data_IF_366411403505
#
_entry.id   IF_366411403505
#
_cell.length_a   1.000
_cell.length_b   1.000
_cell.length_c   1.000
_cell.angle_alpha   90.00
_cell.angle_beta   90.00
_cell.angle_gamma   90.00
#
_symmetry.space_group_name_H-M   'P 1'
#
loop_
_entity.id
_entity.type
_entity.pdbx_description
1 polymer ?
#
# COMPACT_ATOMS: atom_id res chain seq x y z
N UNK A 1 -2.63 -13.43 -17.10
CA UNK A 1 -3.48 -12.34 -16.68
C UNK A 1 -4.19 -12.36 -18.25
N UNK A 2 -5.19 -13.13 -18.66
CA UNK A 2 -6.23 -13.13 -19.67
C UNK A 2 -6.74 -11.56 -19.36
N UNK A 3 -6.20 -10.60 -20.10
CA UNK A 3 -7.12 -9.36 -20.23
C UNK A 3 -9.18 -9.40 -20.47
N UNK A 4 -9.71 -9.30 -19.50
CA UNK A 4 -10.90 -9.62 -19.44
C UNK A 4 -11.38 -8.20 -19.93
N UNK A 5 -11.81 -8.01 -21.56
CA UNK A 5 -12.18 -6.38 -21.82
C UNK A 5 -13.40 -6.93 -21.34
N UNK A 6 -14.12 -5.30 -21.13
CA UNK A 6 -15.11 -5.30 -20.52
C UNK A 6 -16.11 -5.73 -21.42
N UNK A 7 -16.71 -7.18 -22.10
CA UNK A 7 -18.27 -7.68 -22.21
C UNK A 7 -19.17 -7.66 -21.78
N UNK A 8 -19.59 -5.86 -22.03
CA UNK A 8 -21.32 -6.19 -21.22
C UNK A 8 -21.76 -6.54 -20.30
N UNK A 9 -21.81 -5.47 -19.24
CA UNK A 9 -23.01 -5.90 -17.93
C UNK A 9 -24.25 -6.58 -18.03
N UNK A 10 -24.35 -6.87 -19.33
CA UNK A 10 -26.03 -7.87 -19.88
C UNK A 10 -25.59 -9.20 -19.86
N UNK A 11 -24.20 -10.13 -19.65
CA UNK A 11 -23.93 -11.12 -19.53
C UNK A 11 -23.53 -11.59 -18.12
N UNK A 12 -23.21 -11.03 -17.88
CA UNK A 12 -22.91 -11.40 -15.90
C UNK A 12 -23.69 -12.28 -15.23
N UNK A 13 -25.11 -12.44 -15.65
CA UNK A 13 -26.36 -13.37 -14.93
C UNK A 13 -26.70 -14.41 -15.74
N UNK A 14 -26.49 -14.62 -16.76
CA UNK A 14 -27.08 -15.11 -18.05
C UNK A 14 -26.98 -17.11 -17.20
N UNK A 15 -25.97 -17.05 -16.45
CA UNK A 15 -25.90 -18.13 -15.76
C UNK A 15 -27.57 -18.69 -14.82
N UNK A 16 -28.34 -17.69 -14.59
CA UNK A 16 -29.52 -17.56 -13.63
C UNK A 16 -30.68 -17.75 -14.11
N UNK A 17 -30.64 -17.52 -16.12
CA UNK A 17 -32.03 -17.58 -16.66
C UNK A 17 -31.78 -18.63 -17.40
N UNK A 18 -32.07 -20.10 -17.19
CA UNK A 18 -32.03 -20.97 -18.38
C UNK A 18 -32.59 -20.70 -19.21
N UNK A 19 -33.52 -20.22 -19.57
CA UNK A 19 -34.78 -20.07 -20.75
C UNK A 19 -34.21 -19.33 -21.63
N UNK A 20 -33.36 -18.81 -21.64
CA UNK A 20 -32.09 -17.42 -22.51
C UNK A 20 -31.01 -18.53 -23.57
N UNK A 21 -31.21 -19.81 -23.13
CA UNK A 21 -29.92 -20.82 -23.22
C UNK A 21 -30.28 -21.39 -24.30
N UNK A 22 -31.25 -21.28 -24.52
CA UNK A 22 -31.89 -22.34 -26.12
C UNK A 22 -31.30 -22.45 -27.71
N UNK A 23 -30.73 -20.72 -27.75
CA UNK A 23 -30.39 -20.60 -29.40
C UNK A 23 -28.68 -20.14 -28.46
N UNK A 24 -28.05 -20.65 -28.21
CA UNK A 24 -26.25 -20.28 -27.69
C UNK A 24 -25.56 -20.99 -28.79
N UNK A 25 -24.09 -20.71 -28.84
CA UNK A 25 -23.67 -22.18 -28.89
C UNK A 25 -23.39 -22.94 -28.16
N UNK A 26 -23.06 -24.03 -28.31
CA UNK A 26 -22.73 -25.62 -27.25
C UNK A 26 -22.03 -25.10 -26.83
N UNK A 27 -20.95 -24.32 -26.88
CA UNK A 27 -19.62 -23.81 -26.22
C UNK A 27 -20.10 -23.43 -24.81
N UNK A 28 -20.84 -22.13 -25.33
CA UNK A 28 -21.29 -21.49 -24.38
C UNK A 28 -22.13 -21.80 -23.56
N UNK A 29 -23.05 -22.53 -24.11
CA UNK A 29 -24.00 -23.81 -22.92
C UNK A 29 -23.71 -24.19 -22.36
N UNK A 30 -22.48 -25.31 -22.23
CA UNK A 30 -21.84 -25.72 -21.40
C UNK A 30 -21.08 -24.82 -20.54
N UNK A 31 -19.97 -23.80 -20.54
CA UNK A 31 -19.69 -22.81 -19.70
C UNK A 31 -21.10 -22.33 -18.71
N UNK A 32 -22.02 -21.82 -18.98
CA UNK A 32 -22.76 -21.53 -18.72
C UNK A 32 -23.87 -22.73 -17.69
N UNK A 33 -23.69 -23.69 -18.11
CA UNK A 33 -23.72 -24.61 -17.56
C UNK A 33 -23.00 -24.85 -15.72
N UNK A 34 -21.65 -25.21 -16.31
CA UNK A 34 -20.81 -25.23 -15.32
C UNK A 34 -20.45 -23.89 -14.54
N UNK A 35 -20.82 -22.71 -14.95
CA UNK A 35 -20.30 -21.50 -14.67
C UNK A 35 -21.89 -21.31 -13.06
N UNK A 36 -23.52 -21.70 -13.70
CA UNK A 36 -24.54 -21.99 -12.55
C UNK A 36 -23.87 -23.09 -11.75
N UNK A 37 -23.83 -24.28 -12.53
CA UNK A 37 -23.47 -25.38 -11.12
C UNK A 37 -22.69 -25.08 -10.39
N UNK A 38 -21.59 -23.86 -10.22
CA UNK A 38 -20.46 -23.67 -9.31
C UNK A 38 -20.84 -22.22 -8.57
N UNK A 39 -22.02 -21.54 -9.35
CA UNK A 39 -22.23 -20.07 -8.45
C UNK A 39 -23.25 -21.00 -7.76
N UNK A 40 -24.07 -22.07 -7.82
CA UNK A 40 -25.27 -22.40 -7.12
C UNK A 40 -25.10 -23.53 -6.38
N UNK A 41 -24.60 -24.22 -6.28
CA UNK A 41 -24.07 -25.38 -5.21
C UNK A 41 -24.85 -25.44 -3.81
N UNK A 42 -25.43 -26.48 -4.01
CA UNK A 42 -26.74 -26.54 -3.09
C UNK A 42 -28.63 -26.27 -3.80
N UNK A 43 -28.59 -25.30 -4.21
CA UNK A 43 -29.55 -24.57 -4.65
C UNK A 43 -29.69 -24.93 -6.09
N UNK A 44 -29.34 -25.67 -6.63
CA UNK A 44 -29.16 -25.77 -7.92
C UNK A 44 -30.72 -26.67 -8.22
N UNK A 45 -31.34 -26.12 -8.81
CA UNK A 45 -32.93 -27.09 -9.17
C UNK A 45 -32.94 -27.46 -10.56
N UNK A 46 -33.21 -28.74 -10.98
CA UNK A 46 -33.84 -29.63 -12.44
C UNK A 46 -34.44 -28.34 -12.74
N UNK A 47 -34.15 -27.83 -13.73
CA UNK A 47 -34.57 -27.19 -14.95
C UNK A 47 -34.82 -27.69 -16.55
N UNK A 48 -35.91 -27.76 -16.66
CA UNK A 48 -36.00 -28.39 -18.16
C UNK A 48 -35.39 -27.22 -19.26
N UNK A 49 -35.85 -25.95 -19.07
CA UNK A 49 -35.27 -25.09 -20.44
C UNK A 49 -33.11 -25.53 -20.18
N UNK A 50 -32.87 -25.66 -19.16
CA UNK A 50 -31.40 -25.92 -19.17
C UNK A 50 -30.88 -27.52 -19.79
N UNK A 51 -31.97 -28.35 -19.28
CA UNK A 51 -31.85 -29.15 -19.93
C UNK A 51 -32.26 -29.63 -21.73
N UNK A 52 -32.85 -28.74 -22.18
CA UNK A 52 -33.29 -29.03 -23.78
C UNK A 52 -32.06 -28.06 -24.20
N UNK A 53 -31.23 -26.89 -23.55
CA UNK A 53 -30.23 -26.50 -24.19
C UNK A 53 -29.07 -27.28 -23.98
N UNK A 54 -28.80 -28.21 -23.15
CA UNK A 54 -27.92 -29.39 -22.95
C UNK A 54 -28.04 -30.39 -23.71
N UNK A 55 -29.14 -30.61 -24.03
CA UNK A 55 -29.45 -31.40 -25.46
C UNK A 55 -29.07 -31.12 -26.53
N UNK A 56 -29.20 -30.13 -26.67
CA UNK A 56 -28.61 -28.90 -28.17
C UNK A 56 -27.37 -29.50 -28.08
N UNK A 57 -26.45 -29.60 -27.35
CA UNK A 57 -25.10 -30.04 -27.21
C UNK A 57 -24.49 -31.40 -27.62
N UNK A 58 -24.79 -32.14 -28.24
CA UNK A 58 -25.22 -33.72 -27.78
C UNK A 58 -24.63 -33.88 -29.09
N UNK A 59 -24.55 -33.05 -30.66
CA UNK A 59 -23.66 -32.81 -31.69
C UNK A 59 -22.25 -32.69 -31.90
N UNK A 60 -22.22 -31.78 -30.56
CA UNK A 60 -21.28 -31.16 -30.14
C UNK A 60 -20.43 -32.08 -29.39
N UNK A 61 -20.95 -32.68 -28.56
CA UNK A 61 -19.90 -33.38 -27.65
C UNK A 61 -19.56 -34.37 -28.02
N UNK A 62 -20.30 -35.49 -29.09
CA UNK A 62 -20.12 -36.62 -29.29
C UNK A 62 -21.28 -37.77 -28.09
N UNK A 63 -21.52 -37.28 -27.10
CA UNK A 63 -22.12 -37.95 -25.99
C UNK A 63 -23.65 -37.93 -26.63
N UNK A 64 -24.40 -39.25 -27.07
CA UNK A 64 -25.85 -39.16 -27.38
C UNK A 64 -27.12 -38.48 -26.21
N UNK A 65 -28.49 -38.03 -26.44
CA UNK A 65 -29.29 -37.09 -25.84
C UNK A 65 -29.40 -37.92 -24.36
N UNK A 66 -29.96 -39.16 -24.19
CA UNK A 66 -30.43 -39.84 -23.39
C UNK A 66 -29.14 -40.24 -22.40
N UNK A 67 -28.09 -39.98 -22.54
CA UNK A 67 -26.55 -40.03 -21.62
C UNK A 67 -26.60 -38.79 -21.06
N UNK A 68 -26.59 -37.84 -22.05
CA UNK A 68 -26.61 -36.41 -21.69
C UNK A 68 -27.69 -36.29 -20.46
N UNK A 69 -29.19 -36.68 -20.69
CA UNK A 69 -29.81 -36.67 -19.55
C UNK A 69 -29.72 -37.56 -18.28
N UNK A 70 -29.55 -38.50 -19.12
CA UNK A 70 -29.10 -39.03 -17.43
C UNK A 70 -28.25 -38.49 -16.66
N UNK A 71 -26.90 -38.19 -17.03
CA UNK A 71 -25.89 -37.16 -16.12
C UNK A 71 -26.41 -36.21 -15.49
N UNK A 72 -27.45 -35.31 -15.99
CA UNK A 72 -27.97 -33.94 -15.92
C UNK A 72 -28.64 -34.30 -14.44
N UNK A 73 -29.62 -35.93 -14.83
CA UNK A 73 -30.65 -36.12 -13.31
C UNK A 73 -29.77 -36.52 -12.25
N UNK A 74 -28.89 -37.68 -12.74
CA UNK A 74 -28.18 -38.56 -11.72
C UNK A 74 -26.93 -38.27 -11.28
N UNK A 75 -26.30 -36.81 -11.94
CA UNK A 75 -24.98 -36.76 -11.82
C UNK A 75 -23.80 -37.47 -11.52
N UNK A 76 -22.98 -37.97 -10.89
CA UNK A 76 -21.64 -38.55 -10.95
C UNK A 76 -22.21 -39.96 -11.26
N UNK A 77 -22.96 -40.46 -10.07
CA UNK A 77 -24.33 -41.95 -10.45
C UNK A 77 -24.09 -42.38 -11.83
N UNK A 78 -24.77 -41.15 -12.36
CA UNK A 78 -24.98 -41.42 -13.62
C UNK A 78 -23.97 -41.52 -14.64
N UNK A 79 -22.61 -40.53 -14.25
CA UNK A 79 -21.58 -41.21 -15.29
C UNK A 79 -20.99 -42.70 -15.79
N UNK A 80 -21.16 -43.30 -13.99
CA UNK A 80 -20.28 -44.24 -13.82
C UNK A 80 -21.52 -45.64 -14.28
N UNK A 81 -23.09 -45.09 -13.97
CA UNK A 81 -23.79 -46.13 -14.72
C UNK A 81 -23.55 -46.38 -16.45
N UNK A 82 -22.96 -44.73 -16.80
CA UNK A 82 -22.85 -45.60 -18.41
C UNK A 82 -21.80 -45.81 -18.77
N UNK A 83 -20.03 -45.89 -18.15
CA UNK A 83 -19.11 -46.32 -18.23
C UNK A 83 -18.82 -47.48 -17.51
N UNK A 84 -20.13 -48.14 -16.97
CA UNK A 84 -20.01 -49.60 -16.70
C UNK A 84 -18.98 -49.81 -15.35
N UNK A 85 -18.56 -48.58 -15.04
CA UNK A 85 -17.66 -48.50 -14.00
C UNK A 85 -17.90 -48.72 -12.57
N UNK A 86 -17.39 -49.18 -11.36
CA UNK A 86 -17.61 -48.49 -9.96
C UNK A 86 -17.08 -47.51 -9.54
N UNK A 87 -17.53 -46.91 -8.35
CA UNK A 87 -17.31 -46.16 -7.48
C UNK A 87 -15.70 -46.03 -6.98
N UNK A 88 -15.25 -47.42 -7.05
CA UNK A 88 -14.35 -47.76 -5.98
C UNK A 88 -13.06 -47.58 -6.38
N UNK A 89 -11.92 -46.53 -6.02
CA UNK A 89 -11.17 -45.94 -6.44
C UNK A 89 -9.78 -47.40 -5.56
N UNK A 90 -9.10 -47.50 -6.16
CA UNK A 90 -7.85 -48.36 -6.04
C UNK A 90 -6.89 -48.05 -5.13
N UNK A 91 -6.56 -46.62 -5.27
CA UNK A 91 -5.66 -45.95 -4.38
C UNK A 91 -4.76 -46.20 -4.87
N UNK A 92 -4.15 -46.97 -6.10
CA UNK A 92 -2.97 -46.93 -6.34
C UNK A 92 -2.50 -45.28 -6.86
N UNK A 93 -0.88 -45.34 -6.31
CA UNK A 93 -0.74 -43.78 -7.44
C UNK A 93 -0.57 -44.27 -8.60
N UNK A 94 -1.00 -43.62 -9.71
CA UNK A 94 -0.46 -43.92 -11.13
C UNK A 94 1.06 -43.59 -11.32
N UNK A 95 1.68 -44.42 -12.41
CA UNK A 95 3.12 -44.40 -12.05
C UNK A 95 3.34 -42.92 -12.80
N UNK A 96 4.08 -41.92 -12.62
CA UNK A 96 4.90 -40.46 -12.74
C UNK A 96 4.63 -40.88 -14.38
N UNK A 97 4.47 -39.41 -14.69
CA UNK A 97 4.46 -39.59 -16.74
C UNK A 97 4.97 -38.61 -16.87
N UNK A 98 6.17 -37.74 -16.33
CA UNK A 98 6.78 -36.61 -16.54
C UNK A 98 5.94 -35.74 -16.99
N UNK A 99 5.02 -35.33 -16.51
CA UNK A 99 3.53 -34.56 -16.98
C UNK A 99 3.06 -33.09 -15.89
N UNK A 100 3.68 -33.56 -14.71
CA UNK A 100 3.74 -32.25 -13.50
C UNK A 100 5.05 -32.08 -13.05
N UNK A 101 5.19 -31.03 -12.54
CA UNK A 101 6.54 -30.48 -11.49
C UNK A 101 6.28 -31.23 -10.15
N UNK A 102 7.51 -30.87 -9.58
CA UNK A 102 7.51 -31.01 -7.85
C UNK A 102 6.95 -29.88 -7.53
N UNK A 103 6.76 -30.01 -5.89
CA UNK A 103 6.37 -28.49 -5.13
C UNK A 103 7.42 -27.39 -5.50
N UNK A 104 8.48 -27.73 -4.51
CA UNK A 104 9.63 -26.91 -5.22
C UNK A 104 9.78 -26.47 -6.71
N UNK A 105 9.70 -27.00 -7.72
CA UNK A 105 9.22 -26.10 -9.60
C UNK A 105 8.65 -25.53 -9.31
N UNK A 106 7.15 -25.76 -8.82
CA UNK A 106 6.03 -25.12 -9.22
C UNK A 106 6.20 -23.76 -8.44
N UNK A 107 6.59 -23.36 -7.28
CA UNK A 107 6.94 -22.48 -6.14
C UNK A 107 7.81 -21.68 -6.92
N UNK A 108 9.04 -22.04 -7.51
CA UNK A 108 10.14 -21.10 -8.62
C UNK A 108 8.85 -20.48 -10.14
N UNK A 109 8.14 -21.52 -10.19
CA UNK A 109 7.53 -20.98 -11.45
C UNK A 109 6.44 -20.31 -11.06
N UNK A 110 5.83 -20.06 -9.91
CA UNK A 110 4.64 -19.12 -9.40
C UNK A 110 5.36 -17.77 -9.20
N UNK A 111 6.57 -17.98 -8.33
CA UNK A 111 7.94 -16.49 -8.14
C UNK A 111 7.71 -16.11 -9.47
N UNK A 112 8.34 -16.45 -10.50
CA UNK A 112 8.79 -16.02 -11.75
C UNK A 112 7.62 -15.34 -12.46
N UNK A 113 6.43 -16.37 -12.67
CA UNK A 113 4.94 -15.60 -12.84
C UNK A 113 4.25 -13.88 -12.12
N UNK A 114 4.85 -14.23 -10.72
CA UNK A 114 4.44 -13.12 -10.14
C UNK A 114 5.79 -12.02 -10.46
N UNK A 115 6.67 -12.51 -10.82
CA UNK A 115 7.92 -10.75 -11.39
C UNK A 115 7.31 -10.93 -12.87
N UNK A 116 7.08 -11.24 -13.40
CA UNK A 116 6.20 -11.03 -14.69
C UNK A 116 4.67 -10.49 -14.64
N UNK A 117 4.11 -10.26 -13.98
CA UNK A 117 2.88 -9.96 -13.83
C UNK A 117 3.59 -8.52 -13.08
N UNK A 118 4.54 -7.97 -12.11
CA UNK A 118 5.46 -6.66 -11.95
C UNK A 118 5.92 -6.29 -13.18
N UNK A 119 6.51 -7.32 -13.81
CA UNK A 119 7.26 -6.15 -15.22
C UNK A 119 6.22 -5.88 -16.28
N UNK A 120 4.43 -6.25 -16.21
CA UNK A 120 3.49 -6.40 -16.85
C UNK A 120 3.45 -4.44 -16.08
N UNK A 121 3.03 -5.14 -14.89
CA UNK A 121 2.17 -3.85 -14.57
C UNK A 121 3.15 -2.02 -14.27
N UNK A 122 4.72 -2.33 -14.60
CA UNK A 122 5.44 -1.48 -14.82
C UNK A 122 5.47 -1.04 -16.14
N UNK A 123 5.34 -2.43 -17.39
CA UNK A 123 5.46 -1.54 -18.60
C UNK A 123 4.17 -0.82 -19.20
N UNK A 124 3.13 -1.50 -18.77
CA UNK A 124 1.99 -0.84 -19.27
C UNK A 124 1.18 -0.39 -18.41
N UNK A 125 0.81 -0.42 -17.15
CA UNK A 125 -0.07 0.46 -16.22
C UNK A 125 0.77 1.28 -15.40
N UNK A 126 1.92 1.25 -14.99
CA UNK A 126 3.05 2.40 -14.46
C UNK A 126 3.08 3.91 -15.25
N UNK A 127 2.99 3.49 -16.69
CA UNK A 127 3.37 4.93 -17.69
C UNK A 127 2.15 5.80 -17.34
N UNK A 128 0.75 4.99 -17.57
CA UNK A 128 -0.57 5.52 -16.96
C UNK A 128 -0.91 6.40 -15.98
N UNK A 129 0.08 6.39 -15.02
CA UNK A 129 0.45 6.68 -14.02
C UNK A 129 0.95 8.58 -13.76
N UNK A 130 1.41 8.57 -15.26
CA UNK A 130 2.00 10.11 -15.35
C UNK A 130 1.45 10.98 -15.85
N UNK A 131 -0.36 10.11 -16.05
CA UNK A 131 -1.25 11.28 -16.29
C UNK A 131 -1.96 11.64 -14.92
N UNK A 132 -1.73 11.68 -13.76
CA UNK A 132 -1.71 12.45 -12.82
C UNK A 132 -0.82 12.66 -11.72
N UNK A 133 0.24 13.14 -12.80
CA UNK A 133 1.72 13.99 -12.08
C UNK A 133 1.49 15.03 -11.94
N UNK A 134 1.54 15.48 -10.57
CA UNK A 134 1.78 16.83 -10.14
C UNK A 134 2.83 17.23 -9.96
N UNK A 135 3.38 18.80 -10.00
CA UNK A 135 4.57 19.67 -10.26
C UNK A 135 4.40 19.99 -8.64
N UNK A 136 5.71 20.10 -7.96
CA UNK A 136 5.63 20.28 -6.98
C UNK A 136 5.67 21.93 -6.66
N UNK A 137 4.87 21.97 -5.60
CA UNK A 137 4.63 23.79 -5.68
C UNK A 137 5.21 23.63 -4.06
N UNK A 138 5.93 24.18 -3.38
CA UNK A 138 6.61 24.71 -2.53
C UNK A 138 5.95 25.78 -1.89
N UNK A 139 5.55 25.41 -0.89
CA UNK A 139 4.50 26.34 0.35
C UNK A 139 5.04 27.25 0.62
N UNK A 140 5.12 28.70 0.32
CA UNK A 140 5.63 30.27 0.24
C UNK A 140 4.50 30.23 2.32
N UNK A 141 5.02 30.78 2.72
CA UNK A 141 3.90 31.54 3.47
C UNK A 141 3.84 30.77 5.21
N UNK A 142 3.69 29.33 4.92
CA UNK A 142 3.14 27.98 5.37
C UNK A 142 4.21 27.56 6.71
N UNK A 143 4.56 28.37 7.73
CA UNK A 143 5.41 28.10 8.40
C UNK A 143 5.45 26.53 9.37
N UNK A 144 4.16 25.89 9.43
CA UNK A 144 3.41 25.01 10.41
C UNK A 144 4.19 23.88 9.36
N UNK A 145 4.42 22.86 10.08
CA UNK A 145 4.75 21.19 9.65
C UNK A 145 3.80 20.43 10.51
N UNK A 146 2.70 19.72 9.86
CA UNK A 146 2.32 18.69 10.43
C UNK A 146 2.79 17.53 9.95
N UNK A 147 3.07 16.43 10.21
CA UNK A 147 3.39 15.08 10.52
C UNK A 147 1.99 14.04 10.96
N UNK A 148 1.94 13.58 9.96
CA UNK A 148 0.74 12.68 10.13
C UNK A 148 1.55 11.28 10.22
N UNK A 149 1.27 10.14 10.57
CA UNK A 149 1.70 8.49 10.79
C UNK A 149 0.58 7.85 10.06
N UNK A 150 0.59 6.53 9.48
CA UNK A 150 -0.45 5.31 9.09
C UNK A 150 0.29 4.49 8.78
N UNK A 151 -0.05 3.53 9.41
CA UNK A 151 0.13 1.82 9.09
C UNK A 151 -0.77 1.55 7.92
N UNK A 152 -0.57 1.36 7.06
CA UNK A 152 -1.45 0.27 6.13
C UNK A 152 -1.40 -1.16 6.35
N UNK A 153 -2.98 -0.94 6.75
CA UNK A 153 -3.64 -2.61 6.48
C UNK A 153 -3.74 -2.31 7.64
N UNK A 154 -3.61 -1.94 8.87
CA UNK A 154 -3.67 -2.01 10.08
C UNK A 154 -4.33 -0.23 10.55
N UNK A 155 -5.62 -0.24 10.77
CA UNK A 155 -6.93 1.02 11.09
C UNK A 155 -6.32 1.49 12.47
N UNK A 156 -6.27 0.32 13.00
CA UNK A 156 -6.73 0.57 14.84
C UNK A 156 -5.27 0.80 15.23
N UNK A 157 -4.58 1.18 14.47
CA UNK A 157 -2.70 0.92 15.07
C UNK A 157 -3.34 2.38 15.72
N UNK A 158 -2.96 2.79 17.21
CA UNK A 158 -2.84 3.62 18.02
C UNK A 158 -1.81 5.16 17.95
N UNK A 159 -0.51 4.38 16.88
CA UNK A 159 0.01 5.50 16.31
C UNK A 159 -0.50 6.09 15.24
N UNK A 160 -1.29 5.65 14.53
CA UNK A 160 -2.23 6.54 13.13
C UNK A 160 -2.99 7.58 14.18
N UNK A 161 -2.97 7.73 15.13
CA UNK A 161 -3.70 8.62 15.40
C UNK A 161 -3.04 10.01 15.81
N UNK A 162 -1.78 9.81 15.96
CA UNK A 162 -0.45 10.68 16.83
C UNK A 162 -0.57 11.79 15.59
N UNK A 163 -0.94 12.87 15.95
CA UNK A 163 -0.08 14.14 15.08
C UNK A 163 0.96 14.89 15.54
N UNK A 164 1.91 15.04 15.22
CA UNK A 164 2.95 16.01 15.52
C UNK A 164 3.23 17.52 14.53
N UNK A 165 3.75 18.38 15.06
CA UNK A 165 3.95 19.91 14.65
C UNK A 165 5.26 20.01 15.24
N UNK A 166 5.93 21.05 13.95
CA UNK A 166 7.24 21.63 14.23
C UNK A 166 7.15 22.52 13.52
N UNK A 167 7.96 24.17 14.03
CA UNK A 167 7.47 25.11 13.72
C UNK A 167 9.07 25.65 13.96
N UNK A 168 9.66 26.87 13.03
CA UNK A 168 11.30 27.47 13.67
C UNK A 168 10.52 28.92 13.87
N UNK A 169 11.65 29.05 15.07
CA UNK A 169 11.32 30.55 15.44
C UNK A 169 11.44 31.42 14.48
N UNK A 170 11.95 31.34 13.80
CA UNK A 170 12.74 32.60 12.19
C UNK A 170 11.74 32.65 11.75
N UNK A 171 10.28 31.78 11.24
CA UNK A 171 9.30 31.76 10.50
C UNK A 171 7.88 32.32 11.30
N UNK A 172 8.23 32.85 12.22
CA UNK A 172 7.04 33.48 13.02
C UNK A 172 7.14 34.82 13.54
N UNK A 173 8.06 35.59 12.72
CA UNK A 173 8.01 36.90 12.96
C UNK A 173 8.29 37.66 14.41
N UNK A 174 8.46 37.35 15.08
CA UNK A 174 7.80 37.52 16.40
C UNK A 174 9.13 38.44 17.00
N UNK A 175 9.37 39.57 17.84
CA UNK A 175 9.93 40.49 18.26
C UNK A 175 10.84 39.71 19.52
N UNK A 176 12.23 40.04 19.57
CA UNK A 176 12.81 39.51 20.36
C UNK A 176 12.21 39.42 21.88
N UNK A 177 11.55 39.94 22.69
CA UNK A 177 11.20 40.05 23.80
C UNK A 177 9.81 38.84 23.96
N UNK A 178 9.23 38.58 22.45
CA UNK A 178 7.98 38.29 22.70
C UNK A 178 8.81 36.64 21.86
N UNK A 179 9.82 36.43 21.41
CA UNK A 179 10.80 35.18 21.32
C UNK A 179 11.18 34.65 22.94
N UNK A 180 11.74 35.28 23.29
CA UNK A 180 12.16 34.89 24.75
C UNK A 180 10.71 34.05 25.59
N UNK A 181 9.92 35.34 25.70
CA UNK A 181 8.47 35.13 25.98
C UNK A 181 7.85 33.36 25.42
N UNK A 182 8.14 33.39 24.20
CA UNK A 182 7.09 32.00 23.20
C UNK A 182 8.68 31.26 24.11
N UNK A 183 10.09 30.82 24.60
CA UNK A 183 10.84 30.51 24.65
C UNK A 183 10.44 29.54 26.25
N UNK A 184 10.71 30.27 26.55
CA UNK A 184 10.03 30.59 28.33
C UNK A 184 8.84 29.80 28.25
N UNK A 185 7.54 29.82 27.68
CA UNK A 185 6.55 29.05 27.49
C UNK A 185 6.51 27.81 26.64
N UNK A 186 7.49 27.56 26.24
CA UNK A 186 7.49 26.14 25.19
C UNK A 186 8.15 25.43 26.12
N UNK A 187 8.82 26.21 26.83
CA UNK A 187 9.93 25.20 27.72
C UNK A 187 10.38 23.89 27.30
N UNK A 188 10.72 22.69 27.71
CA UNK A 188 10.98 21.41 27.48
C UNK A 188 10.99 21.13 25.79
N UNK A 189 9.73 21.47 25.22
CA UNK A 189 9.19 21.58 23.61
C UNK A 189 9.81 22.11 22.74
N UNK A 190 10.69 23.19 23.13
CA UNK A 190 11.71 24.32 22.64
C UNK A 190 12.65 23.42 22.24
N UNK A 191 13.31 22.97 20.86
CA UNK A 191 15.08 22.66 20.71
C UNK A 191 15.68 24.06 20.55
N UNK A 192 16.88 24.57 21.09
CA UNK A 192 17.76 25.48 21.01
C UNK A 192 18.74 25.53 20.40
N UNK A 193 19.21 24.36 19.88
CA UNK A 193 20.09 24.07 18.39
C UNK A 193 19.33 24.26 17.59
N UNK A 194 18.22 24.11 17.16
CA UNK A 194 17.64 23.81 16.00
C UNK A 194 16.63 25.06 15.60
N UNK A 195 16.23 25.52 16.77
CA UNK A 195 15.53 26.95 16.84
C UNK A 195 14.23 26.68 16.39
N UNK A 196 14.01 25.19 17.01
CA UNK A 196 12.20 24.85 16.62
C UNK A 196 11.85 24.32 17.62
N UNK A 197 10.22 24.57 17.84
CA UNK A 197 9.13 24.40 18.68
C UNK A 197 9.09 22.92 17.84
N UNK A 198 8.56 21.63 18.39
CA UNK A 198 8.21 20.83 18.51
C UNK A 198 7.06 20.15 19.23
N UNK A 199 6.19 19.69 19.00
CA UNK A 199 4.70 19.31 19.65
C UNK A 199 4.46 18.07 19.30
N UNK A 200 3.38 16.70 20.05
CA UNK A 200 2.66 15.97 19.46
C UNK A 200 1.43 15.84 19.99
N UNK A 201 0.39 15.31 19.53
CA UNK A 201 -1.05 15.21 20.35
C UNK A 201 -1.09 14.20 19.63
N UNK A 202 -1.76 12.72 20.83
CA UNK A 202 -2.47 11.64 20.38
C UNK A 202 -3.25 11.04 21.73
N UNK A 203 -4.15 12.03 21.99
CA UNK A 203 -5.31 11.43 23.06
C UNK A 203 -6.83 11.52 22.40
N UNK A 204 -6.85 12.07 21.37
CA UNK A 204 -8.39 12.19 20.80
C UNK A 204 -8.41 11.00 19.68
N UNK A 205 -9.59 9.97 19.66
CA UNK A 205 -9.45 8.72 18.60
C UNK A 205 -9.31 9.11 17.14
N UNK A 206 -9.38 10.37 16.81
CA UNK A 206 -9.23 10.78 15.17
C UNK A 206 -8.00 11.73 15.24
N UNK A 207 -7.25 11.44 14.27
CA UNK A 207 -5.45 12.15 13.47
C UNK A 207 -6.17 13.30 13.31
N UNK A 208 -7.50 13.75 12.86
CA UNK A 208 -7.75 15.02 12.38
C UNK A 208 -8.33 16.04 13.76
N UNK A 209 -8.62 15.08 14.50
CA UNK A 209 -9.38 15.92 15.85
C UNK A 209 -8.21 16.49 16.55
N UNK A 210 -7.39 15.55 16.29
CA UNK A 210 -5.37 15.64 17.40
C UNK A 210 -4.82 16.74 16.50
N UNK A 211 -5.01 17.08 15.50
CA UNK A 211 -4.02 17.88 14.76
C UNK A 211 -5.40 19.69 15.10
N UNK A 212 -6.52 19.19 14.96
CA UNK A 212 -7.22 20.59 15.40
C UNK A 212 -6.95 21.18 16.52
N UNK A 213 -6.69 20.07 17.49
CA UNK A 213 -6.54 20.66 18.97
C UNK A 213 -5.11 21.10 19.45
N UNK A 214 -4.25 20.13 18.21
CA UNK A 214 -2.86 20.70 18.23
C UNK A 214 -2.81 22.23 18.10
N UNK A 215 -3.47 22.52 16.83
CA UNK A 215 -3.50 23.93 16.16
C UNK A 215 -4.05 24.89 17.20
N UNK A 216 -4.95 24.43 18.38
CA UNK A 216 -5.29 25.76 19.04
C UNK A 216 -4.41 25.89 20.07
N UNK A 217 -3.81 24.86 20.37
CA UNK A 217 -2.82 25.04 21.41
C UNK A 217 -1.80 25.92 21.06
N UNK A 218 -1.16 25.75 19.56
CA UNK A 218 -0.51 26.42 19.44
C UNK A 218 -0.59 27.94 19.14
N UNK A 219 -1.86 28.07 18.67
CA UNK A 219 -2.37 29.57 18.20
C UNK A 219 -2.98 30.22 19.94
N UNK A 220 -3.03 29.56 21.02
CA UNK A 220 -2.91 29.86 22.18
C UNK A 220 -1.49 30.37 22.66
N UNK A 221 -0.49 29.55 22.49
CA UNK A 221 1.19 29.65 22.83
C UNK A 221 1.54 30.62 22.19
N UNK A 222 1.08 30.91 20.78
CA UNK A 222 1.38 32.05 19.89
C UNK A 222 0.89 33.43 20.15
N UNK A 223 -0.68 33.28 21.07
CA UNK A 223 -1.11 35.00 21.42
C UNK A 223 -0.27 35.37 22.60
N UNK A 224 -0.20 34.40 23.84
CA UNK A 224 0.48 34.64 24.87
C UNK A 224 1.60 35.14 24.69
N UNK A 225 2.37 34.48 23.60
CA UNK A 225 3.54 35.17 23.55
C UNK A 225 3.63 36.65 23.48
N UNK A 226 2.58 36.92 22.16
CA UNK A 226 2.66 38.60 21.45
C UNK A 226 1.96 39.78 22.40
N UNK A 227 1.32 38.55 24.07
CA UNK A 227 1.14 39.34 24.79
C UNK A 227 1.93 40.00 25.88
N UNK A 228 2.45 41.03 25.84
CA UNK A 228 3.81 41.83 26.46
C UNK A 228 2.88 42.65 27.48
N UNK A 229 1.65 43.22 27.70
CA UNK A 229 0.83 43.95 28.06
C UNK A 229 1.11 43.65 29.67
N UNK A 230 0.65 42.35 29.93
CA UNK A 230 0.88 41.60 31.67
C UNK A 230 1.97 41.25 31.99
N UNK A 231 2.58 40.40 31.00
CA UNK A 231 3.88 39.79 31.53
C UNK A 231 4.90 40.03 30.55
N UNK A 232 6.03 40.17 30.44
CA UNK A 232 6.95 40.04 29.58
C UNK A 232 7.81 39.00 29.72
N UNK A 233 8.46 38.52 31.39
CA UNK A 233 8.75 37.30 31.70
C UNK A 233 10.65 37.69 31.14
N UNK A 234 11.08 38.87 30.93
CA UNK A 234 12.15 39.64 30.80
C UNK A 234 13.44 39.35 32.05
N UNK A 235 12.83 38.83 33.40
CA UNK A 235 13.46 38.48 34.68
C UNK A 235 13.46 36.84 34.51
N UNK A 236 12.90 36.22 34.15
CA UNK A 236 13.41 34.73 33.91
C UNK A 236 14.10 34.14 33.35
N UNK A 237 14.45 33.55 33.48
CA UNK A 237 15.87 32.84 32.29
C UNK A 237 15.50 31.66 31.59
N UNK A 238 16.16 31.58 30.37
CA UNK A 238 15.61 30.15 30.09
C UNK A 238 16.43 29.16 30.34
N UNK A 239 15.34 28.11 30.81
CA UNK A 239 15.68 26.69 31.12
C UNK A 239 16.52 25.85 30.03
N UNK A 240 17.33 25.56 30.41
CA UNK A 240 18.28 24.64 28.72
C UNK A 240 18.62 23.35 29.96
N UNK A 241 17.94 23.28 30.68
CA UNK A 241 18.57 21.85 31.61
C UNK A 241 18.34 20.50 31.21
N UNK A 242 16.62 20.18 31.06
CA UNK A 242 16.55 19.29 30.05
C UNK A 242 16.87 19.19 29.01
N UNK A 243 17.64 20.22 28.00
CA UNK A 243 17.71 20.36 26.80
C UNK A 243 19.79 19.35 26.75
N UNK A 244 20.49 19.93 27.73
CA UNK A 244 21.95 20.06 28.19
C UNK A 244 21.44 18.23 28.40
N UNK A 245 20.54 18.03 29.69
CA UNK A 245 20.47 16.28 29.53
C UNK A 245 20.31 15.69 28.55
N UNK A 246 19.67 15.98 27.41
CA UNK A 246 19.51 15.28 25.70
C UNK A 246 20.66 15.39 25.41
N UNK A 247 21.44 16.80 25.58
CA UNK A 247 22.82 16.16 25.03
C UNK A 247 23.81 15.42 25.18
N UNK A 248 23.62 15.13 26.59
CA UNK A 248 24.64 14.18 27.23
C UNK A 248 24.25 12.28 27.49
N UNK A 249 23.02 12.57 27.00
CA UNK A 249 22.51 10.91 26.83
C UNK A 249 23.71 10.62 25.64
N UNK A 250 24.13 9.13 26.43
CA UNK A 250 25.46 8.93 25.54
C UNK A 250 24.99 8.46 23.81
N UNK A 251 23.94 8.47 23.42
CA UNK A 251 23.67 8.33 22.20
C UNK A 251 23.84 9.49 21.17
N UNK A 252 23.77 10.66 21.78
CA UNK A 252 24.03 11.87 21.48
C UNK A 252 25.43 12.25 21.20
N UNK A 253 26.39 11.80 22.67
CA UNK A 253 27.35 11.89 22.56
C UNK A 253 28.02 11.27 21.34
N UNK A 254 27.92 10.04 21.15
CA UNK A 254 28.46 9.45 20.06
C UNK A 254 28.31 10.34 18.58
N UNK A 255 27.17 11.43 18.64
CA UNK A 255 26.79 11.82 17.94
C UNK A 255 27.47 12.97 17.92
N UNK A 256 28.22 13.95 18.88
CA UNK A 256 29.07 14.88 19.13
C UNK A 256 30.28 14.36 18.31
N UNK A 257 30.97 13.35 19.03
CA UNK A 257 32.49 13.05 18.33
C UNK A 257 32.31 13.30 16.87
N UNK A 258 31.54 12.85 16.35
CA UNK A 258 31.26 13.65 14.40
C UNK A 258 31.43 15.15 14.25
N UNK A 259 31.56 15.75 15.42
CA UNK A 259 31.54 17.53 15.17
C UNK A 259 32.93 17.82 15.30
N UNK A 260 33.99 16.99 15.07
CA UNK A 260 35.25 17.26 15.25
C UNK A 260 35.61 17.02 13.80
N UNK A 261 36.14 18.03 13.49
CA UNK A 261 36.09 18.29 12.01
C UNK A 261 37.41 17.76 12.35
N UNK A 262 38.37 17.76 10.41
CA UNK A 262 39.77 17.33 10.46
C UNK A 262 39.85 18.99 10.55
N UNK A 263 41.08 19.16 11.73
CA UNK A 263 42.13 20.31 11.39
C UNK A 263 42.73 20.91 9.93
N UNK A 264 42.00 22.38 9.99
CA UNK A 264 42.45 22.91 8.98
C UNK A 264 43.91 23.09 8.58
N UNK A 265 44.44 23.43 9.43
CA UNK A 265 45.93 23.51 9.55
C UNK A 265 46.82 22.33 9.18
N UNK A 266 45.80 21.33 9.25
CA UNK A 266 46.80 19.84 8.98
C UNK A 266 46.09 19.47 7.13
N UNK A 267 45.53 20.17 6.87
CA UNK A 267 45.15 20.10 5.17
C UNK A 267 46.54 19.98 4.63
N UNK A 268 47.33 19.41 3.61
CA UNK A 268 48.22 20.02 2.94
C UNK A 268 48.00 19.51 1.72
N UNK A 269 47.46 20.91 1.40
CA UNK A 269 46.72 20.95 -0.62
C UNK A 269 48.49 20.79 -1.32
N UNK A 270 49.61 20.50 -0.77
CA UNK A 270 50.40 20.88 -1.69
C UNK A 270 50.68 18.75 -1.86
N UNK A 271 49.91 17.54 -1.21
CA UNK A 271 50.10 16.16 -1.16
C UNK A 271 48.66 16.08 -1.65
N UNK A 272 48.08 17.08 -2.25
CA UNK A 272 46.76 16.45 -2.88
C UNK A 272 47.12 15.87 -4.96
N UNK A 273 46.70 14.91 -4.90
CA UNK A 273 47.07 14.42 -6.58
C UNK A 273 46.68 15.15 -7.18
N UNK A 274 47.57 15.62 -8.32
CA UNK A 274 47.45 16.60 -9.43
C UNK A 274 46.48 15.54 -10.78
N UNK A 275 45.70 16.41 -11.39
CA UNK A 275 45.02 15.72 -11.92
C UNK A 275 45.46 15.05 -12.97
N UNK A 276 45.91 13.53 -13.53
CA UNK A 276 46.19 12.93 -14.58
C UNK A 276 45.32 12.82 -15.66
N UNK A 277 45.98 13.86 -16.79
CA UNK A 277 44.65 13.31 -17.73
C UNK A 277 45.81 12.28 -18.58
N UNK A 278 44.17 11.74 -19.01
CA UNK A 278 44.63 10.17 -19.85
C UNK A 278 45.12 10.56 -21.14
N UNK A 279 45.83 10.19 -21.71
CA UNK A 279 46.08 9.93 -23.15
C UNK A 279 44.92 10.57 -24.30
N UNK A 280 43.62 9.60 -23.77
CA UNK A 280 42.38 9.56 -24.33
C UNK A 280 41.93 10.72 -24.42
N UNK A 281 42.00 11.59 -22.70
CA UNK A 281 41.14 13.05 -22.54
C UNK A 281 41.90 13.84 -23.50
N UNK A 282 43.41 14.02 -24.04
CA UNK A 282 43.95 14.74 -24.61
C UNK A 282 43.81 13.97 -26.01
N UNK A 283 42.98 13.23 -26.83
CA UNK A 283 42.70 13.31 -28.27
C UNK A 283 41.55 13.59 -28.35
N UNK A 284 40.24 12.97 -27.82
CA UNK A 284 39.07 14.09 -27.96
C UNK A 284 39.34 15.18 -27.89
#
# INVERSE_FOLDING_TARGET
>A
MLRHFSTSTKTFQLYKTPSKWANLPPEQILALYKERSLKLVGQNKFNQDELNALLSTSKYTGIPEHEIKRIYTKGEVGVFEILNEKYQDNYNPPKFQFDEYPENAQQIIRDHREQREYNRIAAYEMPHLVKYRQEYKPTVDKPLKFKFVKYLGESDYKANQKVSLVVKLSDLKLDEKQQHKFKVLSGTRFNHDLQELKMSYNKLGSSLQNSKELSQQFSRLLKESKDLSKDDFSDIPLDLRYFNKLKSNDHNKKLNRYKLKFPEEWKRPEDAPKERKSVLDLIE
#
